data_IF_014598606907
#
_entry.id   IF_014598606907
#
_cell.length_a   1.000
_cell.length_b   1.000
_cell.length_c   1.000
_cell.angle_alpha   90.00
_cell.angle_beta   90.00
_cell.angle_gamma   90.00
#
_symmetry.space_group_name_H-M   'P 1'
#
loop_
_entity.id
_entity.type
_entity.pdbx_description
1 polymer ?
#
# COMPACT_ATOMS: atom_id res chain seq x y z
N UNK A 1 -2.59 -12.90 25.79
CA UNK A 1 -1.56 -12.45 26.45
C UNK A 1 -0.80 -11.13 25.24
N UNK A 2 -1.02 -11.68 23.97
CA UNK A 2 -0.23 -10.50 22.78
C UNK A 2 -1.23 -8.88 22.98
N UNK A 3 -2.54 -8.83 22.82
CA UNK A 3 -3.07 -7.49 23.09
C UNK A 3 -2.93 -6.78 23.69
N UNK A 4 -2.94 -6.98 25.40
CA UNK A 4 -2.08 -6.40 26.28
C UNK A 4 -0.92 -5.70 26.08
N UNK A 5 -0.01 -6.64 25.74
CA UNK A 5 1.62 -6.45 25.44
C UNK A 5 1.83 -5.62 24.34
N UNK A 6 0.98 -5.69 23.12
CA UNK A 6 1.08 -4.88 22.02
C UNK A 6 0.64 -3.60 22.43
N UNK A 7 -0.24 -3.05 23.25
CA UNK A 7 -1.08 -2.10 23.53
C UNK A 7 -0.59 -1.04 24.42
N UNK A 8 0.24 -2.20 25.51
CA UNK A 8 1.41 -1.33 26.58
C UNK A 8 2.69 -0.81 25.91
N UNK A 9 3.08 -1.82 25.05
CA UNK A 9 4.58 -1.55 24.82
C UNK A 9 4.54 -0.51 23.24
N UNK A 10 3.61 -0.43 22.59
CA UNK A 10 2.64 0.58 21.75
C UNK A 10 2.98 1.83 22.04
N UNK A 11 2.00 1.61 23.48
CA UNK A 11 1.92 3.32 24.36
C UNK A 11 3.04 4.04 24.18
N UNK A 12 4.07 2.68 25.18
CA UNK A 12 5.31 3.37 25.72
C UNK A 12 6.04 3.51 24.14
N UNK A 13 6.35 2.43 23.65
CA UNK A 13 7.47 2.84 22.34
C UNK A 13 7.38 3.97 21.07
N UNK A 14 6.14 4.35 20.59
CA UNK A 14 5.31 5.79 20.42
C UNK A 14 6.04 6.67 21.08
N UNK A 15 5.88 7.03 22.39
CA UNK A 15 6.14 7.90 23.25
C UNK A 15 7.46 8.84 22.93
N UNK A 16 8.72 7.56 22.96
CA UNK A 16 9.88 7.69 22.87
C UNK A 16 10.32 7.76 21.62
N UNK A 17 9.62 7.36 20.59
CA UNK A 17 9.84 7.40 19.22
C UNK A 17 9.84 9.21 18.52
N UNK A 18 8.51 9.69 18.87
CA UNK A 18 8.40 11.05 18.54
C UNK A 18 9.13 12.18 19.09
N UNK A 19 9.78 11.95 20.40
CA UNK A 19 10.61 12.87 21.21
C UNK A 19 11.80 12.59 20.64
N UNK A 20 12.47 11.94 20.07
CA UNK A 20 13.71 12.01 19.07
C UNK A 20 13.77 13.87 18.00
N UNK A 21 14.87 14.90 17.98
CA UNK A 21 14.59 15.36 16.69
C UNK A 21 14.52 14.66 15.45
N UNK A 22 13.88 15.36 14.47
CA UNK A 22 13.66 14.99 13.40
C UNK A 22 15.42 15.21 12.72
N UNK A 23 15.77 16.12 12.83
CA UNK A 23 17.33 16.33 12.56
C UNK A 23 18.21 15.37 12.22
N UNK A 24 18.33 14.82 13.69
CA UNK A 24 18.86 13.45 13.66
C UNK A 24 18.31 11.96 12.98
N UNK A 25 16.60 11.74 12.93
CA UNK A 25 16.48 11.10 12.91
C UNK A 25 16.82 10.66 10.96
N UNK A 26 16.47 11.82 10.08
CA UNK A 26 16.15 11.95 8.47
C UNK A 26 17.70 10.99 8.31
N UNK A 27 19.24 11.78 9.11
CA UNK A 27 20.45 11.44 8.60
C UNK A 27 20.32 9.78 8.84
N UNK A 28 20.39 9.17 10.00
CA UNK A 28 20.38 7.93 10.75
C UNK A 28 19.38 7.27 9.63
N UNK A 29 18.63 7.53 9.74
CA UNK A 29 17.61 6.47 8.60
C UNK A 29 18.04 6.89 7.25
N UNK A 30 18.61 7.48 6.78
CA UNK A 30 19.13 6.98 5.56
C UNK A 30 20.33 6.58 5.13
N UNK A 31 21.34 7.04 6.25
CA UNK A 31 22.38 5.92 6.17
C UNK A 31 22.04 4.01 6.59
N UNK A 32 21.24 4.20 7.32
CA UNK A 32 20.89 2.29 8.04
C UNK A 32 20.26 1.84 6.77
N UNK A 33 19.41 2.93 5.67
CA UNK A 33 19.01 2.32 4.20
C UNK A 33 19.50 2.28 3.51
N UNK A 34 20.87 3.15 3.44
CA UNK A 34 21.82 2.70 2.66
C UNK A 34 22.68 1.64 2.96
N UNK A 35 23.21 1.34 4.19
CA UNK A 35 23.66 0.28 4.35
C UNK A 35 22.77 -0.87 4.47
N UNK A 36 21.85 -1.02 4.80
CA UNK A 36 20.56 -2.08 3.91
C UNK A 36 20.45 -2.57 2.51
N UNK A 37 19.94 -1.58 2.02
CA UNK A 37 20.63 -2.23 0.66
C UNK A 37 21.51 -2.65 -0.37
N UNK A 38 22.71 -2.10 0.28
CA UNK A 38 23.82 -2.35 0.04
C UNK A 38 24.16 -4.07 0.84
N UNK A 39 24.18 -4.56 1.68
CA UNK A 39 23.78 -5.71 2.39
C UNK A 39 23.23 -6.94 1.77
N UNK A 40 22.07 -6.34 1.26
CA UNK A 40 21.24 -7.54 0.76
C UNK A 40 21.73 -8.55 -0.80
N UNK A 41 22.47 -7.85 -1.43
CA UNK A 41 22.47 -7.69 -2.80
C UNK A 41 24.15 -7.71 -3.31
N UNK A 42 25.05 -6.94 -2.82
CA UNK A 42 25.98 -6.53 -2.21
C UNK A 42 26.67 -5.98 -3.90
N UNK A 43 25.47 -4.94 -3.94
CA UNK A 43 25.69 -4.35 -5.21
C UNK A 43 25.13 -2.90 -5.13
N UNK A 44 26.11 -1.96 -6.12
CA UNK A 44 25.91 -0.65 -5.92
C UNK A 44 25.00 0.08 -6.62
N UNK A 45 24.40 -1.15 -7.72
CA UNK A 45 23.85 -0.47 -8.31
C UNK A 45 22.63 -0.62 -7.58
N UNK A 46 21.68 -1.17 -6.66
CA UNK A 46 20.68 -1.00 -5.86
C UNK A 46 21.01 0.45 -4.95
N UNK A 47 22.36 0.76 -4.68
CA UNK A 47 22.38 1.90 -3.81
C UNK A 47 21.78 3.03 -4.75
N UNK A 48 22.63 2.96 -5.45
CA UNK A 48 22.39 4.24 -6.77
C UNK A 48 20.64 3.78 -7.24
N UNK A 49 20.20 3.19 -7.68
CA UNK A 49 18.58 3.22 -7.29
C UNK A 49 17.67 3.21 -6.46
N UNK A 50 18.32 3.17 -5.29
CA UNK A 50 17.56 3.69 -4.01
C UNK A 50 17.43 5.23 -4.08
N UNK A 51 18.84 5.42 -4.25
CA UNK A 51 18.85 7.34 -4.35
C UNK A 51 18.15 7.98 -5.04
N UNK A 52 18.17 7.36 -6.70
CA UNK A 52 17.46 7.71 -8.08
C UNK A 52 15.62 7.91 -7.28
N UNK A 53 15.21 6.84 -6.51
CA UNK A 53 13.80 6.65 -6.51
C UNK A 53 13.58 7.43 -5.08
N UNK A 54 14.52 7.79 -4.04
CA UNK A 54 14.38 8.44 -3.02
C UNK A 54 14.18 9.95 -3.66
N UNK A 55 14.93 10.41 -4.39
CA UNK A 55 14.83 11.74 -5.23
C UNK A 55 13.78 11.70 -5.92
N UNK A 56 13.82 11.33 -6.41
CA UNK A 56 12.08 10.66 -6.84
C UNK A 56 10.61 10.97 -6.56
N UNK A 57 10.87 10.27 -5.55
CA UNK A 57 9.44 10.30 -3.90
C UNK A 57 9.32 11.90 -3.40
N UNK A 58 10.53 12.67 -3.42
CA UNK A 58 10.99 13.68 -2.95
C UNK A 58 10.14 14.99 -3.98
N UNK A 59 10.72 14.53 -5.04
CA UNK A 59 10.19 15.46 -6.09
C UNK A 59 8.20 15.10 -5.87
N UNK A 60 8.00 14.17 -6.22
CA UNK A 60 6.65 13.76 -6.09
C UNK A 60 5.80 14.28 -4.90
N UNK A 61 6.41 14.62 -3.81
CA UNK A 61 6.06 15.04 -2.89
C UNK A 61 6.03 16.59 -2.83
N UNK A 62 6.80 17.01 -3.76
CA UNK A 62 6.22 18.32 -3.85
C UNK A 62 5.44 18.77 -5.00
N UNK A 63 4.99 17.95 -5.77
CA UNK A 63 4.06 18.07 -6.47
C UNK A 63 2.82 17.61 -5.64
N UNK A 64 2.48 17.32 -4.40
CA UNK A 64 1.30 17.00 -4.02
C UNK A 64 1.00 15.70 -3.59
N UNK A 65 1.81 15.14 -4.51
CA UNK A 65 1.91 13.34 -4.24
C UNK A 65 2.19 13.02 -3.01
N UNK A 66 1.65 12.60 -1.87
CA UNK A 66 2.31 11.31 -0.96
C UNK A 66 3.40 10.57 -1.20
N UNK A 67 4.77 10.45 -0.64
CA UNK A 67 5.34 9.26 -0.32
C UNK A 67 4.57 8.02 -0.62
N UNK A 68 3.89 7.63 0.62
CA UNK A 68 3.21 6.95 1.16
C UNK A 68 2.45 5.69 0.65
N UNK A 69 1.39 6.63 -0.26
CA UNK A 69 0.51 5.67 -1.12
C UNK A 69 1.32 4.82 -2.12
N UNK A 70 2.21 5.74 -2.63
CA UNK A 70 3.31 5.09 -4.10
C UNK A 70 3.56 4.28 -2.98
N UNK A 71 4.49 4.32 -2.40
CA UNK A 71 4.84 2.78 -1.90
C UNK A 71 4.26 1.89 -1.35
N UNK A 72 3.00 1.99 -1.04
CA UNK A 72 2.04 0.96 -0.70
C UNK A 72 1.96 0.28 -2.17
N UNK A 73 1.32 1.28 -3.15
CA UNK A 73 1.11 0.84 -4.83
C UNK A 73 2.31 0.04 -5.17
N UNK A 74 3.69 0.45 -4.74
CA UNK A 74 4.54 -0.51 -5.25
C UNK A 74 4.49 -1.93 -4.58
N UNK A 75 4.61 -2.27 -3.75
CA UNK A 75 4.74 -3.17 -2.80
C UNK A 75 3.54 -4.11 -3.10
N UNK A 76 2.13 -3.39 -3.11
CA UNK A 76 0.74 -3.98 -3.32
C UNK A 76 0.77 -4.93 -4.98
N UNK A 77 1.47 -4.08 -5.68
CA UNK A 77 1.73 -4.21 -7.03
C UNK A 77 2.55 -5.51 -7.38
N UNK A 78 3.81 -5.37 -6.49
CA UNK A 78 4.20 -6.82 -6.86
C UNK A 78 3.81 -8.51 -6.25
N UNK A 79 2.75 -8.07 -5.21
CA UNK A 79 2.21 -8.83 -4.46
C UNK A 79 0.92 -9.25 -5.65
N UNK A 80 0.31 -8.16 -5.93
CA UNK A 80 -0.64 -8.87 -7.01
C UNK A 80 -0.36 -8.96 -8.42
N UNK A 81 0.64 -9.12 -9.14
CA UNK A 81 1.41 -9.55 -9.96
C UNK A 81 2.08 -11.29 -9.77
N UNK A 82 2.54 -11.27 -8.30
CA UNK A 82 3.28 -12.41 -8.38
C UNK A 82 1.46 -13.73 -7.89
N UNK A 83 0.38 -13.20 -7.15
CA UNK A 83 -0.43 -13.68 -7.17
C UNK A 83 -1.38 -14.29 -8.28
N UNK A 84 -1.60 -13.09 -9.21
CA UNK A 84 -1.94 -13.26 -10.64
C UNK A 84 -1.82 -14.55 -11.52
N UNK A 85 0.15 -14.58 -11.88
CA UNK A 85 0.79 -15.40 -12.24
C UNK A 85 0.91 -16.83 -11.82
N UNK A 86 0.85 -16.96 -10.45
CA UNK A 86 0.51 -18.05 -9.92
C UNK A 86 -1.15 -18.54 -9.70
N UNK A 87 -2.33 -17.91 -9.82
CA UNK A 87 -3.46 -18.20 -10.53
C UNK A 87 -3.31 -18.62 -11.73
N UNK A 88 -2.91 -18.11 -12.67
CA UNK A 88 -2.70 -18.07 -14.23
C UNK A 88 -2.19 -19.59 -14.27
N UNK A 89 -0.82 -19.85 -13.63
CA UNK A 89 -0.02 -21.02 -13.92
C UNK A 89 -0.79 -22.39 -13.17
N UNK A 90 -1.25 -22.16 -12.15
CA UNK A 90 -2.67 -23.27 -11.66
C UNK A 90 -3.39 -23.71 -12.41
N UNK A 91 -4.36 -22.53 -13.12
CA UNK A 91 -5.50 -22.66 -14.13
C UNK A 91 -5.20 -23.22 -15.37
N UNK A 92 -4.19 -22.65 -16.01
CA UNK A 92 -3.73 -23.79 -17.36
C UNK A 92 -3.08 -24.31 -17.02
N UNK A 93 -2.64 -25.25 -16.03
CA UNK A 93 -2.48 -26.68 -15.26
C UNK A 93 -3.67 -27.50 -15.38
N UNK A 94 -4.70 -27.32 -14.33
CA UNK A 94 -5.72 -27.55 -14.67
C UNK A 94 -6.72 -27.36 -15.87
N UNK A 95 -6.03 -27.01 -16.65
CA UNK A 95 -7.11 -26.74 -18.05
C UNK A 95 -8.55 -25.79 -18.04
N UNK A 96 -8.96 -25.45 -16.86
CA UNK A 96 -10.23 -24.90 -16.25
C UNK A 96 -10.20 -23.50 -15.91
N UNK A 97 -9.27 -22.53 -16.55
CA UNK A 97 -9.28 -21.04 -16.18
C UNK A 97 -10.21 -20.52 -15.33
N UNK A 98 -11.52 -20.90 -16.29
CA UNK A 98 -13.10 -20.10 -15.72
C UNK A 98 -12.85 -20.34 -14.27
N UNK A 99 -12.98 -21.54 -14.27
CA UNK A 99 -13.50 -22.55 -12.87
C UNK A 99 -12.55 -21.79 -11.81
N UNK A 100 -11.08 -22.01 -12.28
CA UNK A 100 -10.40 -21.24 -10.36
C UNK A 100 -10.56 -19.69 -10.59
N UNK A 101 -11.01 -18.80 -11.33
CA UNK A 101 -11.12 -17.72 -10.96
C UNK A 101 -12.75 -17.44 -10.11
N UNK A 102 -13.54 -18.06 -11.32
CA UNK A 102 -15.21 -18.14 -10.65
C UNK A 102 -16.11 -18.67 -10.12
N UNK A 103 -15.16 -19.98 -9.80
CA UNK A 103 -15.32 -21.38 -8.99
C UNK A 103 -15.18 -21.02 -7.80
N UNK A 104 -14.53 -20.12 -7.24
CA UNK A 104 -14.21 -20.48 -5.86
C UNK A 104 -15.09 -19.21 -4.99
N UNK A 105 -16.09 -19.49 -4.28
CA UNK A 105 -17.32 -18.83 -3.85
C UNK A 105 -15.93 -17.58 -2.92
N UNK A 106 -14.80 -17.91 -2.34
CA UNK A 106 -14.80 -16.58 -1.97
C UNK A 106 -14.32 -15.79 -2.87
N UNK A 107 -13.14 -16.23 -3.88
CA UNK A 107 -12.81 -15.04 -5.46
C UNK A 107 -14.28 -14.28 -5.28
N UNK A 108 -15.19 -14.90 -5.68
CA UNK A 108 -16.30 -14.12 -5.91
C UNK A 108 -17.03 -13.21 -5.12
N UNK A 109 -17.15 -13.54 -3.45
CA UNK A 109 -16.94 -12.45 -2.91
C UNK A 109 -15.79 -11.29 -2.53
N UNK A 110 -14.55 -11.68 -3.05
CA UNK A 110 -13.60 -10.71 -3.28
C UNK A 110 -14.11 -9.81 -4.17
N UNK A 111 -13.92 -10.46 -5.52
CA UNK A 111 -14.74 -9.19 -7.04
C UNK A 111 -15.65 -8.80 -6.39
N UNK A 112 -16.68 -9.21 -5.48
CA UNK A 112 -17.98 -8.59 -5.33
C UNK A 112 -18.08 -6.84 -4.35
N UNK A 113 -17.06 -7.54 -3.45
CA UNK A 113 -16.63 -6.62 -2.24
C UNK A 113 -15.23 -5.11 -2.91
N UNK A 114 -14.86 -5.82 -4.03
CA UNK A 114 -13.84 -4.50 -4.61
C UNK A 114 -14.80 -3.97 -6.06
N UNK A 115 -16.24 -3.99 -6.50
CA UNK A 115 -16.39 -3.86 -7.23
C UNK A 115 -17.36 -2.75 -6.33
N UNK A 116 -18.27 -3.51 -5.06
CA UNK A 116 -18.95 -2.48 -4.59
C UNK A 116 -17.71 -1.45 -3.60
N UNK A 117 -16.90 -1.70 -3.36
CA UNK A 117 -15.70 -0.88 -2.84
C UNK A 117 -15.60 0.72 -4.11
N UNK A 118 -15.18 0.39 -5.37
CA UNK A 118 -15.00 1.31 -6.82
C UNK A 118 -16.01 1.66 -6.48
N UNK A 119 -17.47 1.27 -6.46
CA UNK A 119 -18.80 1.88 -7.22
C UNK A 119 -19.32 2.75 -5.86
N UNK A 120 -18.90 2.38 -4.77
CA UNK A 120 -19.52 2.94 -3.77
C UNK A 120 -19.79 4.25 -3.95
N UNK A 121 -18.12 5.40 -3.59
CA UNK A 121 -18.43 6.60 -4.19
C UNK A 121 -18.99 6.95 -5.47
N UNK A 122 -18.93 6.53 -6.48
CA UNK A 122 -19.53 6.89 -7.67
C UNK A 122 -21.00 6.78 -7.78
N UNK A 123 -21.44 5.67 -6.72
CA UNK A 123 -23.02 5.49 -6.80
C UNK A 123 -23.77 6.61 -6.12
N UNK A 124 -22.66 6.72 -4.45
CA UNK A 124 -22.67 8.09 -3.75
C UNK A 124 -22.76 9.64 -4.18
N UNK A 125 -21.90 9.72 -5.17
CA UNK A 125 -21.54 11.20 -6.04
C UNK A 125 -22.86 11.16 -6.61
N UNK A 126 -23.30 10.45 -7.42
CA UNK A 126 -24.42 10.36 -8.21
C UNK A 126 -26.00 10.86 -7.03
N UNK A 127 -26.28 10.23 -6.17
CA UNK A 127 -27.45 10.07 -5.29
C UNK A 127 -26.74 11.56 -3.94
N UNK A 128 -25.97 11.94 -3.89
CA UNK A 128 -25.27 13.11 -2.73
C UNK A 128 -25.42 14.38 -3.51
N UNK A 129 -25.64 14.51 -4.51
CA UNK A 129 -25.60 15.67 -5.59
C UNK A 129 -27.16 16.31 -5.71
N UNK A 130 -28.42 15.20 -5.27
CA UNK A 130 -29.57 14.76 -5.08
C UNK A 130 -30.06 15.55 -3.91
N UNK A 131 -28.90 15.55 -2.96
CA UNK A 131 -29.03 16.06 -1.37
C UNK A 131 -28.78 16.94 -1.15
N UNK A 132 -27.63 17.61 -1.95
CA UNK A 132 -27.15 19.14 -1.44
C UNK A 132 -28.12 20.45 -2.63
N UNK A 133 -28.94 20.34 -3.18
CA UNK A 133 -29.93 21.08 -3.75
C UNK A 133 -31.24 21.34 -2.48
N UNK A 134 -31.41 20.45 -1.85
CA UNK A 134 -32.92 20.39 -0.92
C UNK A 134 -32.42 21.30 -0.06
N UNK A 135 -31.15 21.30 0.53
CA UNK A 135 -30.42 22.13 1.71
C UNK A 135 -30.40 23.49 1.73
N UNK A 136 -30.68 24.06 0.56
CA UNK A 136 -30.26 25.00 0.26
C UNK A 136 -31.58 25.78 -0.27
N UNK A 137 -32.34 25.59 0.05
CA UNK A 137 -34.15 26.00 -0.22
C UNK A 137 -35.49 25.79 1.04
N UNK A 138 -34.33 26.84 2.25
CA UNK A 138 -35.25 26.98 3.25
C UNK A 138 -34.39 28.01 3.85
#
# INVERSE_FOLDING_TARGET
>A
LMLPVGLVIGRYAYQTIITVPKAMLVPTVAFMTMIGTYAIRNSISDVIIMIILGVVGWILNRFGFSPSPIVLGLILGRIAEQGFVQAWTIGSATGELWKMFFGRPISLAIIAFILLSLFYPLLRSRFGRAKAEVAHGE
#
